data_IF_820677961893
#
_entry.id   IF_820677961893
#
_cell.length_a   1.000
_cell.length_b   1.000
_cell.length_c   1.000
_cell.angle_alpha   90.00
_cell.angle_beta   90.00
_cell.angle_gamma   90.00
#
_symmetry.space_group_name_H-M   'P 1'
#
loop_
_entity.id
_entity.type
_entity.pdbx_description
1 polymer ?
#
# COMPACT_ATOMS: atom_id res chain seq x y z
N UNK A 1 21.89 14.43 -5.67
CA UNK A 1 20.45 14.62 -6.05
C UNK A 1 20.72 16.49 -5.40
N UNK A 2 20.19 16.87 -6.61
CA UNK A 2 19.63 18.37 -5.90
C UNK A 2 18.39 18.41 -5.18
N UNK A 3 18.62 19.49 -3.77
CA UNK A 3 17.32 19.09 -3.42
C UNK A 3 16.08 19.70 -3.66
N UNK A 4 15.35 18.87 -3.62
CA UNK A 4 13.76 19.60 -4.09
C UNK A 4 13.23 20.58 -3.30
N UNK A 5 13.26 21.60 -3.37
CA UNK A 5 12.75 22.59 -2.64
C UNK A 5 10.86 23.12 -3.28
N UNK A 6 10.34 24.11 -2.76
CA UNK A 6 9.02 24.65 -2.93
C UNK A 6 9.40 24.99 -4.23
N UNK A 7 10.60 25.68 -4.55
CA UNK A 7 10.50 26.35 -6.07
C UNK A 7 11.14 25.73 -6.79
N UNK A 8 10.83 24.49 -6.51
CA UNK A 8 11.14 23.91 -7.87
C UNK A 8 9.39 23.48 -8.15
N UNK A 9 8.78 22.58 -7.62
CA UNK A 9 7.54 22.46 -7.66
C UNK A 9 6.54 24.07 -8.24
N UNK A 10 6.98 25.35 -7.61
CA UNK A 10 6.37 26.31 -8.18
C UNK A 10 7.23 26.71 -10.11
N UNK A 11 8.15 26.51 -10.27
CA UNK A 11 8.50 26.65 -11.87
C UNK A 11 8.21 25.54 -12.65
N UNK A 12 7.49 24.15 -12.18
CA UNK A 12 6.94 23.18 -12.79
C UNK A 12 5.35 23.46 -12.82
N UNK A 13 4.96 24.68 -12.98
CA UNK A 13 3.83 25.48 -12.83
C UNK A 13 2.71 24.65 -11.86
N UNK A 14 2.88 23.83 -10.48
CA UNK A 14 2.38 23.47 -9.40
C UNK A 14 1.58 24.75 -8.35
N UNK A 15 0.81 24.94 -8.05
CA UNK A 15 0.32 26.31 -7.29
C UNK A 15 1.00 26.09 -6.01
N UNK A 16 0.82 27.11 -5.20
CA UNK A 16 2.10 27.14 -3.85
C UNK A 16 0.35 26.93 -3.07
N UNK A 17 -0.73 27.19 -3.84
CA UNK A 17 -2.01 26.73 -3.07
C UNK A 17 -2.07 25.36 -2.48
N UNK A 18 -2.06 24.08 -3.78
CA UNK A 18 -1.56 22.90 -4.04
C UNK A 18 -0.44 22.31 -3.13
N UNK A 19 0.54 22.92 -3.18
CA UNK A 19 1.89 22.61 -2.30
C UNK A 19 1.39 22.76 -1.13
N UNK A 20 1.05 23.81 -0.60
CA UNK A 20 0.57 24.10 1.10
C UNK A 20 -0.19 23.22 1.74
N UNK A 21 -1.53 22.84 0.82
CA UNK A 21 -2.56 22.18 0.99
C UNK A 21 -2.06 20.61 1.85
N UNK A 22 -1.17 19.92 0.30
CA UNK A 22 -0.58 18.75 0.40
C UNK A 22 0.59 18.61 1.36
N UNK A 23 1.15 19.72 1.73
CA UNK A 23 2.38 19.23 2.74
C UNK A 23 1.92 19.69 4.09
N UNK A 24 0.49 20.33 4.20
CA UNK A 24 -0.51 20.00 5.63
C UNK A 24 -0.62 18.88 5.81
N UNK A 25 -1.51 18.31 5.05
CA UNK A 25 -2.31 16.83 4.97
C UNK A 25 -1.27 15.92 5.33
N UNK A 26 -0.11 16.34 4.33
CA UNK A 26 0.78 14.85 4.19
C UNK A 26 2.43 14.55 4.82
N UNK A 27 3.19 15.96 5.67
CA UNK A 27 3.84 16.09 6.61
C UNK A 27 4.12 15.38 7.46
N UNK A 28 4.96 14.83 7.72
CA UNK A 28 5.03 13.74 8.66
C UNK A 28 5.32 14.43 10.21
N UNK A 29 4.89 13.32 11.14
CA UNK A 29 5.01 14.55 12.66
C UNK A 29 6.30 14.27 13.12
N UNK A 30 7.48 15.05 13.23
CA UNK A 30 8.30 15.08 13.46
C UNK A 30 8.35 14.77 15.21
N UNK A 31 9.58 13.66 14.98
CA UNK A 31 9.90 12.86 16.53
C UNK A 31 9.30 11.43 16.82
N UNK A 32 8.01 11.55 15.91
CA UNK A 32 6.95 10.41 15.24
C UNK A 32 7.84 9.10 14.96
N UNK A 33 8.09 8.17 15.44
CA UNK A 33 8.54 6.57 14.93
C UNK A 33 7.27 5.93 14.64
N UNK A 34 7.60 5.67 12.91
CA UNK A 34 6.51 5.45 12.41
C UNK A 34 5.49 3.87 12.78
N UNK A 35 6.84 3.05 12.69
CA UNK A 35 6.71 1.44 13.44
C UNK A 35 5.97 1.41 14.05
N UNK A 36 6.38 1.82 15.94
CA UNK A 36 6.25 1.42 16.73
C UNK A 36 4.46 2.42 16.74
N UNK A 37 4.26 3.51 15.61
CA UNK A 37 2.82 3.70 15.84
C UNK A 37 2.31 3.05 15.21
N UNK A 38 2.02 2.38 14.22
CA UNK A 38 1.78 1.67 13.46
C UNK A 38 1.18 -0.26 13.96
N UNK A 39 2.16 -0.34 14.63
CA UNK A 39 1.78 -1.82 15.23
C UNK A 39 0.32 -2.23 15.62
N UNK A 40 0.28 -1.53 17.17
CA UNK A 40 -1.68 -1.70 17.77
C UNK A 40 -2.56 -2.39 16.94
N UNK A 41 -2.51 -0.79 15.61
CA UNK A 41 -3.68 -0.71 14.74
C UNK A 41 -3.31 -1.93 13.39
N UNK A 42 -1.87 -2.30 13.17
CA UNK A 42 -1.96 -3.09 12.49
C UNK A 42 -2.36 -5.17 13.12
N UNK A 43 -1.68 -5.01 14.33
CA UNK A 43 -2.37 -6.32 15.23
C UNK A 43 -3.70 -6.06 15.48
N UNK A 44 -4.46 -4.92 15.52
CA UNK A 44 -6.43 -5.31 15.76
C UNK A 44 -6.38 -5.51 14.05
N UNK A 45 -6.61 -4.89 13.10
CA UNK A 45 -6.64 -5.07 11.37
C UNK A 45 -6.53 -6.17 11.13
N UNK A 46 -5.41 -7.08 11.58
CA UNK A 46 -4.51 -8.40 11.26
C UNK A 46 -5.64 -9.29 12.01
N UNK A 47 -6.08 -9.00 13.11
CA UNK A 47 -6.89 -9.94 14.25
C UNK A 47 -8.61 -10.27 13.68
N UNK A 48 -8.94 -8.51 12.83
CA UNK A 48 -9.97 -8.96 11.98
C UNK A 48 -10.15 -9.44 10.75
N UNK A 49 -8.82 -9.44 10.63
CA UNK A 49 -8.41 -10.14 8.98
C UNK A 49 -8.75 -12.02 9.08
N UNK A 50 -8.06 -12.24 10.06
CA UNK A 50 -8.13 -13.58 10.45
C UNK A 50 -9.41 -14.36 10.96
N UNK A 51 -10.26 -13.26 11.50
CA UNK A 51 -11.66 -13.64 12.04
C UNK A 51 -12.59 -13.71 10.91
N UNK A 52 -12.62 -13.56 9.76
CA UNK A 52 -13.17 -13.15 8.61
C UNK A 52 -13.73 -14.44 8.02
N UNK A 53 -14.96 -14.49 7.45
CA UNK A 53 -15.56 -15.91 7.46
C UNK A 53 -14.77 -16.00 6.36
N UNK A 54 -14.61 -18.08 6.70
CA UNK A 54 -13.54 -18.42 5.22
C UNK A 54 -14.69 -19.62 4.73
N UNK A 55 -14.57 -19.87 3.06
CA UNK A 55 -15.27 -20.81 2.67
C UNK A 55 -15.03 -22.14 2.35
N UNK A 56 -15.76 -23.16 2.02
CA UNK A 56 -14.97 -24.52 1.99
C UNK A 56 -14.05 -24.76 1.45
N UNK A 57 -13.38 -24.30 0.08
CA UNK A 57 -11.91 -23.85 -0.92
C UNK A 57 -12.74 -22.90 -1.81
N UNK A 58 -12.02 -22.15 -2.80
CA UNK A 58 -11.48 -21.46 -3.75
C UNK A 58 -12.82 -21.28 -4.70
N UNK A 59 -13.27 -21.72 -5.24
CA UNK A 59 -14.23 -21.96 -5.49
C UNK A 59 -15.83 -21.53 -5.24
N UNK A 60 -15.87 -21.73 -3.97
CA UNK A 60 -16.54 -21.51 -2.87
C UNK A 60 -16.32 -20.54 -1.87
N UNK A 61 -15.57 -19.85 -1.56
CA UNK A 61 -14.73 -18.52 -1.52
C UNK A 61 -16.41 -17.70 -0.24
N UNK A 62 -15.98 -17.56 0.80
CA UNK A 62 -17.13 -16.23 1.70
C UNK A 62 -15.92 -14.99 1.24
N UNK A 63 -16.76 -14.32 0.75
CA UNK A 63 -16.99 -12.99 0.91
C UNK A 63 -16.83 -11.78 1.56
N UNK A 64 -16.10 -10.87 1.56
CA UNK A 64 -16.33 -9.59 3.61
C UNK A 64 -16.14 -8.62 2.63
N UNK A 65 -16.55 -7.50 2.42
CA UNK A 65 -17.43 -6.35 1.99
C UNK A 65 -15.71 -5.33 2.98
N UNK A 66 -14.96 -4.80 2.48
CA UNK A 66 -13.61 -3.69 3.50
C UNK A 66 -14.45 -2.59 3.26
N UNK A 67 -14.66 -1.90 1.72
CA UNK A 67 -14.54 -0.92 1.25
C UNK A 67 -15.57 -0.65 0.18
N UNK A 68 -16.39 0.54 -0.10
CA UNK A 68 -16.73 0.91 -0.72
C UNK A 68 -16.98 2.26 -1.01
N UNK A 69 -17.02 2.62 -2.45
CA UNK A 69 -16.47 3.93 -3.24
C UNK A 69 -17.45 3.89 -4.51
N UNK A 70 -18.75 4.81 -4.40
CA UNK A 70 -19.62 4.68 -6.01
C UNK A 70 -20.38 3.31 -5.92
N UNK A 71 -19.89 3.02 -7.43
CA UNK A 71 -20.32 1.64 -8.11
C UNK A 71 -19.35 0.88 -7.39
N UNK A 72 -18.15 0.85 -6.76
CA UNK A 72 -16.92 0.15 -6.44
C UNK A 72 -17.03 -0.66 -5.05
N UNK A 73 -16.85 -1.45 -4.87
CA UNK A 73 -16.56 -2.36 -3.87
C UNK A 73 -15.30 -2.88 -3.78
N UNK A 74 -14.47 -3.18 -2.68
CA UNK A 74 -13.37 -3.48 -2.70
C UNK A 74 -13.18 -4.93 -1.48
N UNK A 75 -13.25 -6.42 -1.82
CA UNK A 75 -13.25 -6.99 -1.05
C UNK A 75 -12.15 -7.98 -0.49
N UNK A 76 -12.33 -9.06 0.30
CA UNK A 76 -11.20 -10.12 0.17
C UNK A 76 -12.63 -11.39 0.31
N UNK A 77 -11.96 -12.52 -0.59
CA UNK A 77 -12.16 -14.09 -0.64
C UNK A 77 -11.37 -14.96 0.51
N UNK A 78 -12.18 -15.39 1.06
CA UNK A 78 -11.71 -16.48 1.72
C UNK A 78 -11.90 -18.03 1.27
N UNK A 79 -10.93 -19.03 1.23
CA UNK A 79 -9.72 -19.00 1.05
C UNK A 79 -9.23 -18.12 -0.18
N UNK A 80 -7.88 -17.76 0.31
CA UNK A 80 -7.15 -17.56 -1.21
C UNK A 80 -5.95 -18.16 -1.82
N UNK A 81 -4.99 -18.41 -2.48
CA UNK A 81 -4.31 -18.99 -3.29
C UNK A 81 -3.35 -19.48 -2.51
N UNK A 82 -2.51 -19.06 -1.55
CA UNK A 82 -1.57 -19.53 -0.44
C UNK A 82 -2.12 -20.11 0.42
N UNK A 83 -3.37 -21.02 0.37
CA UNK A 83 -4.28 -21.81 1.69
C UNK A 83 -4.79 -23.39 0.42
N UNK A 84 -4.44 -23.20 -0.29
CA UNK A 84 -4.23 -24.91 -1.02
C UNK A 84 -3.35 -25.61 -0.08
N UNK A 85 -3.94 -27.08 0.06
CA UNK A 85 -3.08 -27.92 0.83
C UNK A 85 -1.70 -27.93 -0.13
N UNK A 86 -1.68 -28.08 -1.46
CA UNK A 86 -0.39 -28.15 -2.44
C UNK A 86 0.31 -27.35 -2.25
N UNK A 87 0.21 -25.68 -2.06
CA UNK A 87 0.72 -25.18 -1.27
C UNK A 87 1.87 -25.02 -0.59
N UNK A 88 3.02 -25.16 -1.16
CA UNK A 88 4.40 -25.22 0.38
C UNK A 88 4.94 -24.02 0.26
N UNK A 89 5.18 -23.20 1.88
CA UNK A 89 6.38 -22.46 1.85
C UNK A 89 6.92 -22.94 3.49
N UNK A 90 7.93 -22.43 3.66
CA UNK A 90 8.50 -22.64 5.06
C UNK A 90 8.18 -21.56 6.07
N UNK A 91 7.64 -22.07 6.85
CA UNK A 91 7.61 -21.44 8.24
C UNK A 91 8.96 -20.96 8.94
N UNK A 92 9.24 -19.19 9.04
CA UNK A 92 10.58 -18.72 9.45
C UNK A 92 11.00 -18.83 10.55
N UNK A 93 9.99 -19.37 11.48
CA UNK A 93 10.65 -19.79 12.75
C UNK A 93 10.47 -21.07 13.15
N UNK A 94 9.58 -22.13 13.28
CA UNK A 94 9.62 -23.16 13.12
C UNK A 94 10.28 -23.95 11.81
N UNK A 95 10.77 -23.69 10.53
CA UNK A 95 11.17 -24.38 9.80
C UNK A 95 10.41 -25.41 8.54
N UNK A 96 8.80 -25.43 9.31
CA UNK A 96 7.98 -26.72 8.99
C UNK A 96 7.47 -26.37 7.76
N UNK A 97 7.30 -27.18 6.85
CA UNK A 97 6.74 -26.92 5.53
C UNK A 97 5.16 -26.64 5.78
N UNK A 98 4.42 -25.19 5.40
CA UNK A 98 2.79 -25.49 5.87
C UNK A 98 2.13 -24.55 4.44
N UNK A 99 1.11 -24.42 4.49
CA UNK A 99 0.43 -23.32 3.31
C UNK A 99 -0.28 -22.28 4.50
N UNK A 100 -0.27 -20.98 3.85
CA UNK A 100 -1.20 -19.96 4.44
C UNK A 100 -3.18 -20.51 4.39
N UNK A 101 -2.78 -21.33 5.51
CA UNK A 101 -4.82 -21.33 5.77
C UNK A 101 -5.40 -19.87 6.22
N UNK A 102 -5.21 -19.14 6.12
CA UNK A 102 -5.50 -17.60 6.57
C UNK A 102 -5.37 -16.70 5.42
N UNK A 103 -4.69 -17.18 4.30
CA UNK A 103 -4.74 -16.21 3.46
C UNK A 103 -5.90 -16.07 2.31
N UNK A 104 -5.99 -14.77 2.31
CA UNK A 104 -7.52 -13.97 1.51
C UNK A 104 -7.05 -14.02 -0.24
N UNK A 105 -7.66 -13.65 -1.31
CA UNK A 105 -7.81 -13.25 -2.72
C UNK A 105 -8.54 -11.61 -2.63
N UNK A 106 -7.37 -10.43 -2.58
CA UNK A 106 -8.00 -8.87 -2.83
C UNK A 106 -8.88 -9.07 -3.58
N UNK A 107 -9.26 -8.27 -4.33
CA UNK A 107 -10.30 -8.30 -5.55
C UNK A 107 -10.80 -6.81 -5.53
N UNK A 108 -11.79 -6.11 -6.45
CA UNK A 108 -12.63 -5.13 -6.69
C UNK A 108 -13.54 -5.40 -7.24
N UNK A 109 -14.83 -5.33 -7.30
CA UNK A 109 -16.25 -5.66 -7.88
C UNK A 109 -16.57 -3.95 -8.58
N UNK A 110 -17.32 -3.82 -9.78
CA UNK A 110 -17.95 -3.20 -10.09
C UNK A 110 -19.36 -3.54 -10.60
N UNK A 111 -20.58 -2.98 -9.99
CA UNK A 111 -21.79 -3.02 -10.12
C UNK A 111 -21.57 -5.07 -9.90
N UNK A 112 -20.95 -5.60 -8.85
CA UNK A 112 -21.47 -7.00 -9.00
C UNK A 112 -20.68 -7.80 -9.35
N UNK A 113 -20.12 -7.58 -10.35
CA UNK A 113 -18.81 -8.28 -11.31
C UNK A 113 -17.75 -7.78 -10.72
N UNK A 114 -16.56 -8.95 -10.72
CA UNK A 114 -15.44 -8.37 -10.36
C UNK A 114 -14.45 -7.91 -11.62
N UNK A 115 -13.83 -6.90 -11.59
CA UNK A 115 -12.63 -6.04 -12.25
C UNK A 115 -11.89 -6.83 -12.68
N UNK A 116 -11.11 -7.27 -13.73
CA UNK A 116 -10.17 -7.85 -14.37
C UNK A 116 -9.72 -9.39 -13.93
N UNK A 117 -8.82 -9.87 -14.05
CA UNK A 117 -8.17 -11.06 -13.67
C UNK A 117 -7.43 -10.64 -12.27
N UNK A 118 -6.75 -11.67 -11.10
CA UNK A 118 -6.19 -11.66 -9.67
C UNK A 118 -5.17 -10.96 -10.28
N UNK A 119 -5.08 -9.46 -9.49
CA UNK A 119 -3.53 -8.53 -10.02
C UNK A 119 -2.43 -9.56 -9.15
N UNK A 120 -1.44 -9.83 -10.52
CA UNK A 120 -0.31 -10.21 -9.31
C UNK A 120 0.14 -8.67 -9.20
N UNK A 121 1.70 -8.99 -8.49
CA UNK A 121 2.79 -7.89 -8.49
C UNK A 121 3.15 -6.96 -9.23
N UNK A 122 3.44 -7.96 -10.54
CA UNK A 122 4.12 -7.93 -11.71
C UNK A 122 2.79 -6.61 -12.58
N UNK A 123 1.86 -7.45 -12.52
CA UNK A 123 0.90 -6.19 -13.32
C UNK A 123 0.55 -5.17 -12.73
N UNK A 124 0.60 -4.89 -11.11
CA UNK A 124 0.25 -3.72 -9.81
C UNK A 124 1.87 -2.56 -10.73
N UNK A 125 2.72 -3.50 -10.87
CA UNK A 125 4.30 -2.58 -11.13
C UNK A 125 4.00 -1.74 -12.42
N UNK A 126 3.53 -2.66 -13.83
CA UNK A 126 3.08 -1.95 -14.82
C UNK A 126 2.32 -1.12 -14.88
N UNK A 127 1.16 -1.38 -14.23
CA UNK A 127 0.51 -0.46 -14.00
C UNK A 127 0.56 0.92 -13.09
N UNK A 128 1.51 0.99 -11.90
CA UNK A 128 1.69 2.29 -11.72
C UNK A 128 3.17 2.95 -12.55
N UNK A 129 3.71 2.21 -13.29
CA UNK A 129 4.83 2.62 -14.64
C UNK A 129 3.93 3.82 -15.44
N UNK A 130 3.16 3.41 -15.56
CA UNK A 130 1.99 3.82 -16.93
C UNK A 130 1.88 5.47 -16.20
N UNK A 131 1.54 5.30 -14.81
CA UNK A 131 1.46 6.64 -14.40
C UNK A 131 2.36 8.17 -14.43
N UNK A 132 3.86 7.28 -14.50
CA UNK A 132 4.78 8.48 -14.55
C UNK A 132 5.09 9.58 -16.14
N UNK A 133 3.82 8.40 -16.92
CA UNK A 133 3.45 9.57 -18.54
C UNK A 133 2.62 10.54 -18.34
N UNK A 134 1.58 10.48 -17.12
CA UNK A 134 0.63 11.14 -16.94
C UNK A 134 0.91 12.38 -15.99
N UNK A 135 1.18 12.64 -14.79
CA UNK A 135 1.61 13.16 -14.34
C UNK A 135 2.38 13.32 -13.17
N UNK A 136 4.06 13.63 -12.89
CA UNK A 136 5.10 13.39 -12.11
C UNK A 136 4.49 13.55 -10.70
N UNK A 137 3.98 14.65 -10.45
CA UNK A 137 3.68 15.07 -9.34
C UNK A 137 2.37 14.83 -8.43
N UNK A 138 1.73 13.96 -9.70
CA UNK A 138 -0.14 13.13 -9.03
C UNK A 138 0.94 11.82 -8.45
N UNK A 139 1.77 11.39 -9.79
CA UNK A 139 2.57 10.52 -9.03
C UNK A 139 3.24 10.17 -8.12
N UNK A 140 4.13 11.32 -7.29
CA UNK A 140 4.23 12.00 -6.51
C UNK A 140 3.56 11.77 -4.98
N UNK A 141 2.36 12.34 -5.08
CA UNK A 141 1.03 12.52 -3.78
C UNK A 141 0.75 10.81 -4.40
N UNK A 142 0.61 10.06 -4.66
CA UNK A 142 0.55 8.84 -5.01
C UNK A 142 1.23 7.67 -4.28
N UNK A 143 2.68 8.03 -4.45
CA UNK A 143 3.78 7.73 -3.45
C UNK A 143 3.48 7.83 -2.29
N UNK A 144 3.58 9.04 -1.61
CA UNK A 144 3.41 9.70 -0.22
C UNK A 144 2.02 8.98 0.30
N UNK A 145 0.94 8.98 -0.33
CA UNK A 145 0.12 8.13 0.23
C UNK A 145 0.22 7.02 0.45
N UNK A 146 0.99 6.16 -0.55
CA UNK A 146 1.13 4.77 -0.40
C UNK A 146 2.54 4.70 1.01
N UNK A 147 3.21 5.48 0.85
CA UNK A 147 3.95 5.26 1.78
C UNK A 147 3.36 5.54 3.47
N UNK A 148 2.44 6.67 3.59
CA UNK A 148 2.08 6.73 4.68
C UNK A 148 1.14 5.98 5.60
N UNK A 149 0.31 5.10 4.35
CA UNK A 149 -1.03 3.85 4.27
C UNK A 149 0.26 2.34 4.87
N UNK A 150 1.47 2.55 4.73
CA UNK A 150 2.43 1.53 5.16
C UNK A 150 2.19 1.15 6.64
N UNK A 151 2.67 3.22 7.01
CA UNK A 151 2.30 2.72 8.54
C UNK A 151 0.79 3.75 9.22
N UNK A 152 -0.09 3.48 8.81
CA UNK A 152 -1.50 3.39 8.91
C UNK A 152 -1.69 4.87 9.62
N UNK A 153 -0.93 5.76 9.22
CA UNK A 153 -0.69 7.10 9.49
C UNK A 153 -2.18 7.97 8.96
N UNK A 154 -2.67 7.62 7.90
CA UNK A 154 -4.28 7.68 7.39
C UNK A 154 -5.32 6.59 7.82
N UNK A 155 -5.45 5.89 8.75
CA UNK A 155 -6.08 5.15 9.03
C UNK A 155 -6.89 5.81 10.27
N UNK A 156 -8.48 5.63 10.13
CA UNK A 156 -9.31 5.88 11.50
C UNK A 156 -10.02 5.16 11.53
N UNK A 157 -10.69 5.42 12.88
CA UNK A 157 -11.70 4.01 13.45
C UNK A 157 -13.18 4.47 12.39
N UNK A 158 -13.62 3.57 11.65
CA UNK A 158 -14.93 3.71 11.18
C UNK A 158 -16.33 3.54 12.15
N UNK A 159 -17.59 3.71 11.60
CA UNK A 159 -18.74 3.73 12.78
C UNK A 159 -18.62 1.93 13.26
N UNK A 160 -17.82 0.99 13.03
CA UNK A 160 -18.10 -0.40 13.16
C UNK A 160 -16.80 -0.74 13.97
N UNK A 161 -15.86 0.57 14.49
CA UNK A 161 -14.77 0.38 15.50
C UNK A 161 -14.00 -0.42 15.01
N UNK A 162 -13.75 -0.30 13.46
CA UNK A 162 -12.56 -1.20 12.62
C UNK A 162 -11.52 -0.09 11.88
N UNK A 163 -10.08 -0.11 12.14
CA UNK A 163 -9.57 0.85 11.50
C UNK A 163 -9.39 0.91 9.66
N UNK A 164 -9.39 1.66 9.45
CA UNK A 164 -9.96 1.95 7.52
C UNK A 164 -9.53 2.73 7.15
N UNK A 165 -8.47 2.67 5.71
CA UNK A 165 -7.62 4.14 5.21
C UNK A 165 -8.95 4.48 4.89
N UNK A 166 -8.56 6.28 5.44
CA UNK A 166 -8.99 7.59 4.92
C UNK A 166 -7.72 8.55 4.56
N UNK A 167 -7.84 8.49 3.29
CA UNK A 167 -6.70 9.50 2.57
C UNK A 167 -7.17 10.80 2.98
N UNK A 168 -6.21 11.47 3.22
CA UNK A 168 -6.18 12.92 3.50
C UNK A 168 -6.92 13.88 2.33
N UNK A 169 -8.26 14.50 2.46
CA UNK A 169 -9.64 14.70 1.84
C UNK A 169 -8.24 15.55 0.39
N UNK A 170 -7.53 16.75 0.99
CA UNK A 170 -6.76 17.92 -0.02
C UNK A 170 -5.79 17.20 -0.73
N UNK A 171 -5.15 16.32 -0.27
CA UNK A 171 -4.51 15.60 -1.20
C UNK A 171 -5.04 14.52 -2.21
N UNK A 172 -6.18 13.77 -1.54
CA UNK A 172 -6.76 13.27 -2.47
C UNK A 172 -7.47 13.78 -3.80
N UNK A 173 -7.81 15.02 -3.75
CA UNK A 173 -8.25 15.93 -4.39
C UNK A 173 -7.96 16.53 -5.36
N UNK A 174 -6.49 16.63 -5.03
CA UNK A 174 -5.30 16.90 -6.12
C UNK A 174 -4.97 16.08 -6.85
N UNK A 175 -4.77 14.48 -5.86
CA UNK A 175 -4.56 13.57 -6.85
C UNK A 175 -5.33 12.94 -7.93
N UNK A 176 -6.89 13.18 -7.18
CA UNK A 176 -7.86 12.69 -8.62
C UNK A 176 -7.56 13.64 -10.04
N UNK A 177 -7.90 14.74 -9.70
CA UNK A 177 -7.38 15.90 -10.76
C UNK A 177 -6.45 15.83 -11.81
N UNK A 178 -5.11 15.08 -11.23
CA UNK A 178 -4.15 14.70 -12.06
C UNK A 178 -3.88 13.56 -12.12
N UNK A 179 -4.33 12.53 -11.62
CA UNK A 179 -4.55 11.05 -12.13
C UNK A 179 -5.71 10.77 -11.49
N UNK A 180 -6.84 10.44 -12.28
CA UNK A 180 -8.30 10.36 -12.06
C UNK A 180 -8.41 8.58 -12.12
N UNK A 181 -7.35 7.88 -12.63
CA UNK A 181 -7.40 6.47 -12.29
C UNK A 181 -6.57 6.11 -12.73
N UNK A 182 -5.99 4.88 -12.52
CA UNK A 182 -5.09 3.77 -12.70
C UNK A 182 -5.75 2.38 -13.47
N UNK A 183 -5.85 2.19 -15.22
CA UNK A 183 -5.98 1.23 -15.45
C UNK A 183 -7.47 1.27 -15.59
N UNK A 184 -8.22 1.92 -15.62
CA UNK A 184 -9.47 1.90 -15.66
C UNK A 184 -10.40 2.19 -14.38
N UNK A 185 -9.77 2.04 -12.93
CA UNK A 185 -10.09 2.20 -11.87
C UNK A 185 -9.80 3.70 -11.31
N UNK A 186 -10.73 4.08 -10.53
CA UNK A 186 -10.51 5.40 -9.83
C UNK A 186 -9.44 5.70 -8.62
N UNK A 187 -8.35 6.32 -8.75
CA UNK A 187 -7.49 6.33 -8.10
C UNK A 187 -7.25 6.24 -6.71
N UNK A 188 -8.48 6.39 -5.98
CA UNK A 188 -8.99 6.13 -4.55
C UNK A 188 -9.42 5.07 -4.51
N UNK A 189 -10.05 4.42 -5.02
CA UNK A 189 -9.91 3.01 -5.40
C UNK A 189 -9.33 2.04 -5.39
N UNK A 190 -8.09 2.33 -5.89
CA UNK A 190 -7.16 1.69 -6.62
C UNK A 190 -6.31 1.93 -5.04
N UNK A 191 -6.23 2.78 -4.51
CA UNK A 191 -5.53 3.06 -3.23
C UNK A 191 -6.59 1.89 -1.85
N UNK A 192 -7.66 2.08 -2.07
CA UNK A 192 -7.92 1.32 -1.18
C UNK A 192 -7.93 -0.42 -1.54
N UNK A 193 -8.03 -0.92 -2.85
CA UNK A 193 -7.06 -1.93 -3.04
C UNK A 193 -5.66 -2.35 -2.60
N UNK A 194 -4.94 -1.39 -2.74
CA UNK A 194 -3.43 -1.26 -2.17
C UNK A 194 -3.33 -1.75 -0.98
N UNK A 195 -4.60 -1.14 0.30
CA UNK A 195 -4.46 -0.90 1.41
C UNK A 195 -5.29 -2.55 1.93
N UNK A 196 -6.47 -2.93 0.93
CA UNK A 196 -6.57 -4.61 1.51
C UNK A 196 -5.31 -5.33 0.88
N UNK A 197 -4.85 -5.10 -0.36
CA UNK A 197 -3.66 -6.04 -0.90
C UNK A 197 -2.38 -5.94 0.45
N UNK A 198 -2.34 -4.96 0.90
CA UNK A 198 -1.54 -4.93 2.44
C UNK A 198 -1.92 -5.70 3.75
N UNK A 199 -3.24 -5.68 3.62
CA UNK A 199 -3.69 -6.67 5.33
C UNK A 199 -3.59 -8.06 4.58
N UNK A 200 -4.01 -8.57 3.66
CA UNK A 200 -3.71 -10.09 2.97
C UNK A 200 -2.08 -10.00 3.50
N UNK A 201 -1.18 -9.47 2.97
CA UNK A 201 0.40 -9.47 3.13
C UNK A 201 1.08 -10.01 5.15
N UNK A 202 0.05 -8.95 5.62
CA UNK A 202 0.16 -8.92 6.96
C UNK A 202 -0.18 -10.67 7.56
N UNK A 203 -1.67 -10.99 7.04
CA UNK A 203 -2.02 -12.38 7.47
C UNK A 203 -1.20 -13.67 7.01
N UNK A 204 -0.45 -13.59 5.57
CA UNK A 204 0.88 -14.42 5.07
C UNK A 204 1.68 -14.28 6.14
N UNK A 205 2.27 -13.14 6.46
CA UNK A 205 3.42 -13.09 7.40
C UNK A 205 3.39 -13.53 8.95
N UNK A 206 2.06 -13.05 9.04
CA UNK A 206 1.65 -13.87 10.88
C UNK A 206 1.26 -15.29 10.25
N UNK A 207 0.98 -15.89 9.53
CA UNK A 207 0.65 -17.24 9.36
C UNK A 207 1.90 -18.41 9.21
N UNK A 208 2.95 -17.61 8.85
CA UNK A 208 4.47 -17.79 8.30
C UNK A 208 5.47 -17.36 9.31
N UNK A 209 4.89 -17.08 10.51
CA UNK A 209 5.50 -17.34 11.97
C UNK A 209 6.44 -15.55 12.50
N UNK A 210 5.74 -14.60 11.49
CA UNK A 210 5.95 -13.32 12.09
C UNK A 210 4.76 -12.54 12.99
N UNK A 211 4.56 -13.16 13.85
CA UNK A 211 3.11 -12.70 14.83
C UNK A 211 3.00 -11.59 15.00
N UNK A 212 1.67 -10.94 15.36
CA UNK A 212 1.15 -10.24 15.36
C UNK A 212 1.58 -8.76 14.80
N UNK A 213 2.14 -9.15 13.53
CA UNK A 213 2.53 -7.57 12.67
C UNK A 213 3.80 -6.59 13.52
N UNK A 214 4.62 -7.14 14.78
CA UNK A 214 5.50 -6.92 15.39
C UNK A 214 6.65 -6.09 14.86
N UNK A 215 6.71 -6.66 13.48
CA UNK A 215 7.50 -6.34 12.40
C UNK A 215 7.10 -5.65 11.66
N UNK A 216 8.04 -4.87 10.53
CA UNK A 216 7.91 -4.02 9.28
C UNK A 216 7.33 -5.43 7.97
N UNK A 217 7.45 -6.63 8.54
CA UNK A 217 7.30 -7.38 7.60
C UNK A 217 5.65 -7.18 6.78
N UNK A 218 5.04 -7.82 5.89
CA UNK A 218 3.99 -7.63 5.58
C UNK A 218 3.38 -6.72 4.97
N UNK A 219 2.40 -5.71 5.30
CA UNK A 219 2.43 -4.66 4.83
C UNK A 219 2.97 -3.71 4.50
N UNK A 220 3.87 -3.00 5.59
CA UNK A 220 5.01 -2.49 5.46
C UNK A 220 5.76 -2.48 4.40
N UNK A 221 6.14 -3.92 3.89
CA UNK A 221 7.28 -3.80 3.12
C UNK A 221 6.75 -3.98 1.88
N UNK A 222 5.50 -4.36 2.15
CA UNK A 222 4.82 -4.56 0.22
C UNK A 222 4.35 -2.70 0.17
N UNK A 223 3.99 -2.41 0.83
CA UNK A 223 3.61 -0.99 0.32
C UNK A 223 4.83 -0.05 0.36
N UNK A 224 5.79 -0.41 1.11
CA UNK A 224 7.30 0.25 0.95
C UNK A 224 8.13 0.09 -0.74
N UNK A 225 7.40 -1.33 -0.72
CA UNK A 225 7.78 -1.71 -2.18
C UNK A 225 7.37 -1.23 -3.23
N UNK A 226 5.96 -0.82 -2.75
CA UNK A 226 5.05 0.14 -4.29
C UNK A 226 5.48 1.94 -4.06
N UNK A 227 6.42 2.23 -2.88
CA UNK A 227 6.82 3.61 -2.55
C UNK A 227 8.59 3.64 -3.50
N UNK A 228 9.09 2.15 -3.25
CA UNK A 228 10.23 2.58 -3.82
C UNK A 228 9.95 2.58 -5.24
N UNK A 229 9.19 1.93 -5.62
CA UNK A 229 9.37 1.79 -7.45
C UNK A 229 8.33 3.59 -7.59
N UNK A 230 7.64 3.91 -7.23
CA UNK A 230 7.49 5.03 -7.24
C UNK A 230 8.71 6.04 -7.08
N UNK A 231 9.57 6.37 -6.17
CA UNK A 231 10.63 6.83 -6.07
C UNK A 231 11.88 6.51 -7.08
N UNK A 232 11.63 5.62 -7.65
CA UNK A 232 12.56 5.07 -9.10
C UNK A 232 12.07 5.70 -10.22
N UNK A 233 10.88 5.61 -10.25
CA UNK A 233 10.21 6.21 -11.32
C UNK A 233 10.27 8.08 -11.56
N UNK A 234 10.35 8.70 -10.16
CA UNK A 234 10.68 9.79 -10.10
C UNK A 234 12.13 10.24 -10.29
N UNK A 235 13.14 9.17 -10.41
CA UNK A 235 14.00 9.46 -10.70
C UNK A 235 15.27 9.46 -9.66
N UNK A 236 14.65 9.34 -8.58
CA UNK A 236 15.00 9.82 -6.78
C UNK A 236 15.84 8.76 -6.17
N UNK A 237 15.72 7.48 -7.33
CA UNK A 237 16.44 6.42 -6.41
C UNK A 237 16.83 5.50 -7.74
N UNK A 238 17.59 4.44 -6.87
CA UNK A 238 18.45 3.66 -8.47
C UNK A 238 17.38 2.67 -9.02
N UNK A 239 17.08 2.45 -10.16
CA UNK A 239 16.46 1.16 -11.03
C UNK A 239 17.33 0.15 -10.82
N UNK A 240 18.56 0.69 -10.79
CA UNK A 240 19.64 -1.15 -10.51
C UNK A 240 19.73 -1.77 -9.27
N UNK A 241 19.39 -0.85 -8.27
CA UNK A 241 19.81 -1.28 -6.57
C UNK A 241 17.94 -1.67 -6.65
N UNK A 242 16.73 -1.19 -6.96
CA UNK A 242 15.53 -1.62 -6.79
C UNK A 242 15.38 -3.05 -7.31
N UNK A 243 15.81 -3.20 -8.91
CA UNK A 243 15.88 -4.51 -9.47
C UNK A 243 16.64 -5.92 -9.04
N UNK A 244 17.49 -5.08 -8.28
CA UNK A 244 18.98 -5.77 -8.12
C UNK A 244 18.66 -6.67 -6.44
N UNK A 245 17.62 -6.07 -5.88
CA UNK A 245 17.12 -6.39 -4.75
C UNK A 245 16.39 -7.26 -4.73
N UNK A 246 15.21 -8.06 -5.71
CA UNK A 246 14.35 -9.15 -6.16
C UNK A 246 15.03 -9.99 -6.38
N UNK A 247 16.61 -10.49 -6.40
CA UNK A 247 17.45 -11.15 -7.25
C UNK A 247 18.00 -12.07 -5.87
N UNK A 248 17.91 -11.06 -4.55
CA UNK A 248 18.39 -11.74 -3.59
C UNK A 248 17.48 -11.91 -2.19
N UNK A 249 17.30 -12.88 -1.28
CA UNK A 249 16.24 -13.35 -0.57
C UNK A 249 16.45 -11.67 0.42
N UNK A 250 15.26 -11.43 0.86
CA UNK A 250 13.82 -11.97 0.72
C UNK A 250 13.45 -12.15 -0.65
N UNK A 251 13.16 -12.96 -1.41
CA UNK A 251 12.33 -12.38 -3.23
C UNK A 251 11.38 -11.69 -2.99
N UNK A 252 11.06 -11.14 -3.82
CA UNK A 252 9.88 -10.75 -4.42
C UNK A 252 9.30 -9.35 -3.59
N UNK A 253 10.70 -8.39 -2.87
CA UNK A 253 10.63 -7.27 -2.11
C UNK A 253 11.59 -5.99 -2.24
N UNK A 254 11.46 -4.70 -2.64
CA UNK A 254 12.57 -4.34 -2.61
C UNK A 254 12.04 -2.97 -1.63
N UNK A 255 11.68 -2.76 -0.50
CA UNK A 255 10.98 -1.93 0.43
C UNK A 255 12.10 -0.57 0.31
N UNK A 256 11.92 0.56 0.00
CA UNK A 256 11.86 1.80 0.48
C UNK A 256 12.34 2.38 1.98
N UNK A 257 13.98 2.35 2.09
CA UNK A 257 14.27 2.57 3.38
C UNK A 257 13.49 4.32 4.22
N UNK A 258 13.05 4.11 5.09
CA UNK A 258 12.22 4.85 5.77
C UNK A 258 12.55 5.98 6.87
N UNK A 259 13.98 5.78 7.13
CA UNK A 259 14.61 7.34 7.53
C UNK A 259 14.14 8.58 7.61
N UNK A 260 13.84 9.80 8.73
CA UNK A 260 13.41 10.83 7.96
C UNK A 260 14.25 11.56 7.09
N UNK A 261 15.36 11.49 7.66
CA UNK A 261 16.57 12.21 6.45
C UNK A 261 16.24 11.44 4.95
N UNK A 262 16.02 10.31 4.56
CA UNK A 262 16.31 9.82 3.09
C UNK A 262 15.11 9.92 2.50
N UNK A 263 13.60 9.81 3.74
CA UNK A 263 12.32 10.05 2.32
C UNK A 263 11.78 11.60 2.55
N UNK A 264 12.51 12.53 3.21
CA UNK A 264 12.00 13.85 2.72
C UNK A 264 13.18 14.09 1.79
N UNK A 265 14.24 13.80 1.30
CA UNK A 265 14.73 13.52 0.13
C UNK A 265 14.08 13.24 -0.98
N UNK A 266 13.35 12.10 -1.06
CA UNK A 266 12.47 11.31 -1.75
C UNK A 266 11.31 11.57 -2.10
N UNK A 267 10.72 12.17 -1.11
CA UNK A 267 9.59 13.00 -1.12
C UNK A 267 9.43 14.36 -0.12
N UNK A 268 9.82 15.68 -0.71
CA UNK A 268 10.19 16.61 0.11
C UNK A 268 8.51 17.18 1.05
N UNK A 269 7.77 16.77 0.23
CA UNK A 269 6.23 17.54 0.84
C UNK A 269 5.83 16.65 2.12
N UNK A 270 6.53 15.50 2.15
CA UNK A 270 6.52 14.89 3.73
C UNK A 270 7.05 15.51 4.93
N UNK A 271 8.09 16.08 4.24
CA UNK A 271 9.01 17.60 5.46
C UNK A 271 7.87 18.70 5.75
N UNK A 272 8.14 18.02 7.26
CA UNK A 272 7.05 19.57 8.01
C UNK A 272 7.98 21.24 7.82
N UNK A 273 8.87 21.51 7.15
CA UNK A 273 9.60 22.49 6.46
C UNK A 273 9.36 22.66 5.05
N UNK A 274 9.06 22.09 4.26
CA UNK A 274 9.00 22.40 2.82
C UNK A 274 8.71 24.07 2.60
#
# INVERSE_FOLDING_TARGET
METITKKIYLKSGISEKEISTINKELALIAGLKLSPFARSRRAEMLREAISFPKGKNQEKRKITEIYKSGDFVIDVGKPGKEAAPDFKRKHYITGEITNNKNDMNPFIMINGKKVGNDLTFGALFEQIEHLMRADMFGLEIFGMLIFRMAFMLDHDRNQENKWRYAPPKGALAVLKKRLPEVSGVPVDVFLYFLDVLALNEDVKMHTLGHENAQYDYGRVNTLLTFAHLVAVLLNRRSLAKFSLAFAYPPFNQSPLPHTTKNISAIFPVLSPSL
#
